data_IF_214932937615
#
_entry.id   IF_214932937615
#
_cell.length_a   1.000
_cell.length_b   1.000
_cell.length_c   1.000
_cell.angle_alpha   90.00
_cell.angle_beta   90.00
_cell.angle_gamma   90.00
#
_symmetry.space_group_name_H-M   'P 1'
#
loop_
_entity.id
_entity.type
_entity.pdbx_description
1 polymer ?
#
# COMPACT_ATOMS: atom_id res chain seq x y z
N UNK A 1 -17.26 21.06 -17.26
CA UNK A 1 -16.14 20.63 -15.93
C UNK A 1 -16.23 19.65 -14.93
N UNK A 2 -15.14 18.27 -15.41
CA UNK A 2 -15.37 17.31 -14.53
C UNK A 2 -15.35 17.44 -13.05
N UNK A 3 -15.37 17.54 -12.08
CA UNK A 3 -15.69 17.62 -10.54
C UNK A 3 -14.37 16.63 -9.92
N UNK A 4 -13.71 17.60 -9.85
CA UNK A 4 -12.46 16.77 -8.56
C UNK A 4 -12.84 16.13 -7.57
N UNK A 5 -12.80 15.07 -7.38
CA UNK A 5 -13.42 14.77 -5.88
C UNK A 5 -11.82 15.22 -5.22
N UNK A 6 -12.32 15.67 -3.80
CA UNK A 6 -11.58 16.28 -2.99
C UNK A 6 -11.37 14.97 -2.21
N UNK A 7 -10.10 14.74 -1.33
CA UNK A 7 -9.89 14.17 -0.04
C UNK A 7 -10.23 14.43 1.03
N UNK A 8 -10.73 14.17 1.92
CA UNK A 8 -11.34 14.10 3.41
C UNK A 8 -11.24 13.19 4.14
N UNK A 9 -10.52 14.19 5.46
CA UNK A 9 -10.19 12.56 6.62
C UNK A 9 -11.95 12.83 7.14
N UNK A 10 -12.38 11.36 7.81
CA UNK A 10 -13.81 10.93 8.20
C UNK A 10 -13.12 10.65 9.59
N UNK A 11 -13.12 12.25 10.19
CA UNK A 11 -12.64 11.41 11.65
C UNK A 11 -13.93 10.76 12.64
N UNK A 12 -15.11 11.02 12.33
CA UNK A 12 -16.29 10.16 13.09
C UNK A 12 -16.24 8.60 12.85
N UNK A 13 -15.33 8.38 11.95
CA UNK A 13 -15.41 6.80 11.95
C UNK A 13 -15.10 5.78 12.66
N UNK A 14 -16.04 5.12 13.32
CA UNK A 14 -15.78 4.17 14.65
C UNK A 14 -14.36 3.35 14.80
N UNK A 15 -13.62 3.32 13.66
CA UNK A 15 -12.54 2.25 13.26
C UNK A 15 -11.67 3.68 13.14
N UNK A 16 -10.41 3.38 13.48
CA UNK A 16 -9.75 4.32 13.32
C UNK A 16 -8.75 4.58 11.83
N UNK A 17 -8.82 3.72 11.35
CA UNK A 17 -8.00 2.94 10.31
C UNK A 17 -8.59 3.70 8.89
N UNK A 18 -10.24 3.83 9.50
CA UNK A 18 -11.62 4.38 8.41
C UNK A 18 -11.40 5.94 8.41
N UNK A 19 -10.85 6.64 9.24
CA UNK A 19 -10.52 8.24 9.31
C UNK A 19 -9.74 8.59 8.44
N UNK A 20 -8.44 7.40 7.77
CA UNK A 20 -7.78 7.88 6.65
C UNK A 20 -8.70 8.55 5.16
N UNK A 21 -7.80 9.67 4.91
CA UNK A 21 -8.68 10.16 3.63
C UNK A 21 -8.58 9.73 2.17
N UNK A 22 -7.57 8.55 2.39
CA UNK A 22 -7.55 7.89 1.01
C UNK A 22 -8.27 6.12 1.28
N UNK A 23 -9.32 6.20 2.28
CA UNK A 23 -10.17 4.95 3.01
C UNK A 23 -11.44 5.45 2.43
N UNK A 24 -11.73 4.36 1.70
CA UNK A 24 -13.92 5.19 1.85
C UNK A 24 -14.50 3.44 1.55
N UNK A 25 -15.81 3.48 1.87
CA UNK A 25 -16.99 2.54 1.49
C UNK A 25 -16.99 2.52 -0.40
N UNK A 26 -16.75 1.13 -0.38
CA UNK A 26 -17.06 1.06 -1.92
C UNK A 26 -18.17 1.14 -2.30
N UNK A 27 -18.82 0.89 -2.99
CA UNK A 27 -20.24 1.36 -3.88
C UNK A 27 -21.60 0.36 -3.43
N UNK A 28 -22.71 0.96 -2.76
CA UNK A 28 -23.54 -0.37 -2.51
C UNK A 28 -23.61 -1.41 -2.67
N UNK A 29 -23.91 -1.39 -4.14
CA UNK A 29 -23.84 -2.78 -4.90
C UNK A 29 -22.72 -4.23 -4.44
N UNK A 30 -21.62 -3.10 -4.48
CA UNK A 30 -20.27 -4.05 -4.53
C UNK A 30 -19.61 -4.28 -2.54
N UNK A 31 -20.38 -3.65 -1.89
CA UNK A 31 -19.92 -3.92 -0.30
C UNK A 31 -18.29 -3.45 0.24
N UNK A 32 -17.95 -3.58 1.46
CA UNK A 32 -16.84 -3.56 1.64
C UNK A 32 -15.84 -2.02 1.67
N UNK A 33 -14.74 -2.34 1.97
CA UNK A 33 -13.96 -0.76 1.79
C UNK A 33 -13.11 -1.15 0.88
N UNK A 34 -12.50 0.59 0.15
CA UNK A 34 -11.21 0.62 -0.57
C UNK A 34 -10.44 1.11 -0.04
N UNK A 35 -9.29 0.35 0.12
CA UNK A 35 -8.06 0.78 0.72
C UNK A 35 -7.21 1.99 -0.01
N UNK A 36 -7.37 2.33 -1.09
CA UNK A 36 -7.23 3.06 -2.04
C UNK A 36 -8.11 3.97 -2.78
N UNK A 37 -8.83 5.13 -2.56
CA UNK A 37 -9.59 5.80 -3.36
C UNK A 37 -9.17 7.41 -3.60
N UNK A 38 -8.07 7.08 -4.24
CA UNK A 38 -7.39 8.46 -4.36
C UNK A 38 -7.64 8.99 -5.77
N UNK A 39 -7.70 10.41 -6.47
CA UNK A 39 -8.55 10.16 -8.12
C UNK A 39 -6.56 10.11 -8.58
N UNK A 40 -7.17 9.75 -9.64
CA UNK A 40 -6.56 9.19 -10.73
C UNK A 40 -5.96 10.80 -11.72
N UNK A 41 -5.68 11.80 -11.07
CA UNK A 41 -5.22 13.39 -11.32
C UNK A 41 -4.26 14.07 -11.16
N UNK A 42 -3.43 15.04 -11.76
CA UNK A 42 -2.70 15.52 -11.13
C UNK A 42 -1.35 15.43 -11.77
N UNK A 43 -0.94 14.01 -12.62
CA UNK A 43 -0.18 13.53 -13.30
C UNK A 43 0.92 13.11 -12.02
N UNK A 44 2.07 12.44 -12.84
CA UNK A 44 3.29 11.74 -12.22
C UNK A 44 3.75 12.62 -11.17
N UNK A 45 4.04 13.92 -11.29
CA UNK A 45 4.36 15.22 -10.16
C UNK A 45 3.56 15.23 -8.86
N UNK A 46 2.66 15.43 -9.63
CA UNK A 46 1.19 15.60 -8.44
C UNK A 46 1.17 14.60 -7.78
N UNK A 47 0.72 12.90 -8.57
CA UNK A 47 0.50 12.09 -7.71
C UNK A 47 1.86 11.39 -6.90
N UNK A 48 2.98 12.03 -7.30
CA UNK A 48 3.72 11.92 -5.79
C UNK A 48 4.25 12.48 -4.74
N UNK A 49 3.71 14.00 -4.77
CA UNK A 49 3.45 14.88 -3.58
C UNK A 49 2.16 14.35 -2.99
N UNK A 50 0.88 13.86 -3.58
CA UNK A 50 0.31 13.14 -3.19
C UNK A 50 0.20 12.09 -2.28
N UNK A 51 0.86 11.38 -3.13
CA UNK A 51 1.27 9.92 -1.85
C UNK A 51 2.24 10.54 -0.89
N UNK A 52 3.27 10.87 -1.10
CA UNK A 52 3.88 11.55 -0.30
C UNK A 52 3.43 11.98 1.18
N UNK A 53 1.87 12.67 0.77
CA UNK A 53 1.26 13.60 2.08
C UNK A 53 0.65 12.62 2.45
N UNK A 54 0.04 11.53 2.15
CA UNK A 54 -0.91 10.31 2.34
C UNK A 54 -0.10 9.30 3.14
N UNK A 55 0.95 8.88 2.96
CA UNK A 55 2.07 8.46 3.58
C UNK A 55 2.17 8.98 5.19
N UNK A 56 2.57 10.22 4.88
CA UNK A 56 2.49 10.67 6.29
C UNK A 56 1.21 10.95 7.03
N UNK A 57 -0.16 10.49 6.29
CA UNK A 57 -1.07 10.59 7.64
C UNK A 57 -1.12 9.11 7.96
N UNK A 58 -0.76 8.10 6.83
CA UNK A 58 -0.73 6.70 7.65
C UNK A 58 0.34 6.35 8.60
N UNK A 59 1.75 7.30 8.58
CA UNK A 59 2.71 7.56 9.29
C UNK A 59 1.92 7.74 10.74
N UNK A 60 1.53 8.86 11.01
CA UNK A 60 0.92 9.64 12.30
C UNK A 60 -0.07 8.53 12.54
N UNK A 61 -1.11 7.62 12.06
CA UNK A 61 -2.23 6.86 12.19
C UNK A 61 -1.45 5.31 12.85
N UNK A 62 -0.31 5.12 12.04
CA UNK A 62 0.44 3.94 12.97
C UNK A 62 1.31 4.55 14.18
N UNK A 63 1.55 5.33 13.95
CA UNK A 63 2.22 5.96 15.37
C UNK A 63 1.31 5.94 16.72
N UNK A 64 0.07 6.46 16.29
CA UNK A 64 -1.05 6.56 17.39
C UNK A 64 -1.97 5.30 17.66
N UNK A 65 -1.97 4.35 16.46
CA UNK A 65 -2.91 3.02 17.10
C UNK A 65 -2.11 1.77 16.80
N UNK A 66 -0.57 1.93 15.96
CA UNK A 66 -0.19 0.41 15.63
C UNK A 66 -0.48 0.23 14.56
N UNK A 67 0.31 -0.74 13.95
CA UNK A 67 -0.41 -1.98 12.82
C UNK A 67 -1.38 -2.37 13.57
N UNK A 68 -2.24 -2.78 12.08
CA UNK A 68 -3.90 -3.47 12.16
C UNK A 68 -3.36 -4.82 12.24
N UNK A 69 -4.18 -6.02 12.64
CA UNK A 69 -4.05 -7.18 12.37
C UNK A 69 -4.26 -8.11 10.91
N UNK A 70 -4.87 -6.81 10.31
CA UNK A 70 -5.21 -7.27 8.87
C UNK A 70 -4.54 -7.14 7.48
N UNK A 71 -3.22 -6.20 7.91
CA UNK A 71 -2.43 -6.87 6.94
C UNK A 71 -2.77 -5.16 6.00
N UNK A 72 -3.09 -3.79 6.59
CA UNK A 72 -3.86 -2.79 6.23
C UNK A 72 -2.63 -1.89 5.18
N UNK A 73 -1.31 -1.81 5.15
CA UNK A 73 -0.30 -1.83 4.16
C UNK A 73 -0.82 -2.64 3.09
N UNK A 74 -0.62 -4.12 3.00
CA UNK A 74 -0.67 -4.84 2.06
C UNK A 74 -1.69 -4.82 1.24
N UNK A 75 -3.36 -4.26 1.94
CA UNK A 75 -4.48 -4.07 0.89
C UNK A 75 -4.37 -2.18 0.22
N UNK A 76 -3.89 -1.29 1.16
CA UNK A 76 -3.13 -0.57 0.17
C UNK A 76 -2.32 -0.84 -0.94
N UNK A 77 -1.63 -1.46 -1.21
CA UNK A 77 -0.97 -1.81 -2.04
C UNK A 77 -1.39 -2.73 -3.23
N UNK A 78 -2.29 -3.61 -2.52
CA UNK A 78 -2.79 -4.05 -3.60
C UNK A 78 -4.28 -3.48 -4.30
N UNK A 79 -4.68 -2.21 -3.43
CA UNK A 79 -5.94 -1.57 -4.14
C UNK A 79 -4.88 -0.90 -4.95
N UNK A 80 -3.78 -0.19 -4.76
CA UNK A 80 -2.97 0.11 -6.36
C UNK A 80 -2.73 -0.15 -7.09
N UNK A 81 -2.25 -1.31 -7.09
CA UNK A 81 -2.11 -2.45 -8.21
C UNK A 81 -3.22 -2.67 -9.27
N UNK A 82 -4.19 -2.74 -8.19
CA UNK A 82 -5.38 -2.92 -8.61
C UNK A 82 -6.43 -1.96 -9.77
N UNK A 83 -5.86 -0.59 -9.25
CA UNK A 83 -5.90 0.54 -9.88
C UNK A 83 -5.64 0.64 -11.05
N UNK A 84 -4.90 -0.16 -11.60
CA UNK A 84 -3.76 0.17 -12.76
C UNK A 84 -2.60 1.20 -12.81
N UNK A 85 -1.41 0.62 -13.61
CA UNK A 85 -0.20 1.39 -13.46
C UNK A 85 -0.29 2.20 -15.27
N UNK A 86 -1.52 2.33 -15.43
CA UNK A 86 -1.61 3.05 -16.73
C UNK A 86 -1.68 4.49 -17.28
N UNK A 87 -1.90 5.07 -15.96
CA UNK A 87 -2.14 6.36 -15.60
C UNK A 87 -1.22 6.55 -14.92
N UNK A 88 -0.21 7.83 -15.11
CA UNK A 88 1.06 8.38 -14.60
C UNK A 88 0.46 8.92 -13.09
N UNK A 89 -0.76 9.50 -12.91
CA UNK A 89 -0.99 9.89 -11.71
C UNK A 89 -0.72 8.82 -10.49
N UNK A 90 -1.56 7.59 -11.24
CA UNK A 90 -1.50 6.45 -9.45
C UNK A 90 0.36 6.16 -9.88
N UNK A 91 0.96 6.20 -10.79
CA UNK A 91 2.26 5.69 -9.95
C UNK A 91 3.06 6.67 -9.79
N UNK A 92 2.71 7.70 -9.76
CA UNK A 92 3.43 9.03 -8.80
C UNK A 92 2.80 8.52 -7.43
N UNK A 93 1.70 8.38 -7.15
CA UNK A 93 0.76 8.31 -6.21
C UNK A 93 1.33 6.84 -5.15
N UNK A 94 1.96 6.01 -6.14
CA UNK A 94 2.46 4.96 -5.57
C UNK A 94 4.07 5.17 -4.82
N UNK A 95 4.45 5.82 -6.02
CA UNK A 95 6.14 6.36 -5.86
C UNK A 95 6.16 7.16 -4.56
N UNK A 96 5.72 8.30 -4.56
CA UNK A 96 5.65 9.04 -3.46
C UNK A 96 5.03 8.49 -1.70
N UNK A 97 4.23 7.38 -2.15
CA UNK A 97 3.77 7.00 -1.07
C UNK A 97 4.51 5.93 -0.37
N UNK A 98 5.20 4.70 -1.19
CA UNK A 98 5.91 4.15 -0.56
C UNK A 98 7.77 4.82 -0.75
N UNK A 99 8.24 5.66 -1.28
CA UNK A 99 9.45 6.22 -1.11
C UNK A 99 9.71 6.99 0.21
N UNK A 100 8.31 7.74 0.76
CA UNK A 100 8.10 8.44 2.08
C UNK A 100 8.67 6.97 3.20
N UNK A 101 7.62 5.52 3.08
CA UNK A 101 7.80 4.74 3.84
C UNK A 101 8.82 3.97 3.81
N UNK A 102 9.28 4.10 2.80
CA UNK A 102 11.37 3.52 2.45
C UNK A 102 11.72 3.91 3.57
N UNK A 103 12.17 5.48 3.89
CA UNK A 103 12.89 6.15 4.98
C UNK A 103 12.43 5.39 6.24
N UNK A 104 11.31 5.08 6.70
CA UNK A 104 11.21 4.73 8.06
C UNK A 104 11.20 3.32 8.30
N UNK A 105 11.00 2.56 7.24
CA UNK A 105 11.26 1.35 6.83
C UNK A 105 12.63 0.80 7.26
N UNK A 106 13.80 1.98 6.45
CA UNK A 106 15.24 1.37 6.47
C UNK A 106 15.68 2.08 8.16
N UNK A 107 14.74 3.00 8.68
CA UNK A 107 15.65 3.37 9.92
C UNK A 107 15.27 2.53 11.22
N UNK A 108 13.83 2.20 10.95
CA UNK A 108 13.73 0.83 11.43
C UNK A 108 14.36 -0.32 11.54
N UNK A 109 14.41 -0.78 9.90
CA UNK A 109 15.55 -1.92 9.87
C UNK A 109 16.79 -1.72 10.43
N UNK A 110 17.34 -0.81 10.10
CA UNK A 110 18.62 0.02 10.42
C UNK A 110 18.96 -0.22 12.50
N UNK A 111 18.26 0.11 13.04
CA UNK A 111 17.78 0.23 14.73
C UNK A 111 17.59 -0.68 15.37
N UNK A 112 16.92 -1.57 14.96
CA UNK A 112 15.67 -2.97 15.14
C UNK A 112 15.99 -3.82 15.12
N UNK A 113 16.88 -3.80 13.66
CA UNK A 113 17.04 -5.16 12.89
C UNK A 113 18.15 -6.33 13.20
N UNK A 114 18.50 -6.45 14.53
CA UNK A 114 19.21 -7.72 14.84
C UNK A 114 19.03 -8.74 14.35
N UNK A 115 17.60 -9.46 14.21
CA UNK A 115 17.13 -10.32 13.79
C UNK A 115 17.45 -10.68 12.75
N UNK A 116 17.88 -10.12 11.50
CA UNK A 116 17.78 -9.68 9.82
C UNK A 116 19.69 -10.74 10.43
N UNK A 117 20.42 -10.14 11.23
CA UNK A 117 21.69 -10.89 10.93
C UNK A 117 21.92 -12.51 10.95
N UNK A 118 20.92 -12.88 11.01
CA UNK A 118 20.51 -14.63 11.70
C UNK A 118 20.49 -15.12 10.41
N UNK A 119 20.05 -14.02 9.34
CA UNK A 119 19.02 -14.48 8.00
C UNK A 119 20.51 -14.56 7.16
N UNK A 120 20.75 -16.02 6.27
CA UNK A 120 21.07 -16.06 5.43
C UNK A 120 21.03 -15.63 4.27
N UNK A 121 21.30 -14.59 2.86
CA UNK A 121 21.02 -14.40 1.89
C UNK A 121 20.82 -15.78 0.88
N UNK A 122 21.58 -16.54 1.49
CA UNK A 122 21.34 -17.93 0.43
C UNK A 122 19.60 -18.34 0.70
N UNK A 123 19.63 -18.74 2.00
CA UNK A 123 18.36 -19.16 2.46
C UNK A 123 17.00 -18.21 1.69
N UNK A 124 17.36 -16.71 2.06
CA UNK A 124 15.94 -15.59 1.27
C UNK A 124 15.71 -16.57 0.17
N UNK A 125 17.16 -16.37 -0.66
CA UNK A 125 16.88 -16.69 -2.24
C UNK A 125 16.28 -18.15 -2.85
N UNK A 126 16.74 -18.96 -2.17
CA UNK A 126 16.19 -20.01 -1.82
C UNK A 126 14.70 -20.34 -1.54
N UNK A 127 14.36 -19.87 -0.39
CA UNK A 127 12.65 -19.61 -0.27
C UNK A 127 11.75 -18.50 -1.07
N UNK A 128 12.28 -17.96 -1.23
CA UNK A 128 11.89 -16.50 -2.55
C UNK A 128 11.54 -17.83 -3.98
N UNK A 129 12.52 -18.40 -4.59
CA UNK A 129 12.36 -19.20 -5.49
C UNK A 129 11.64 -20.64 -5.37
N UNK A 130 11.34 -21.16 -4.16
CA UNK A 130 10.68 -22.35 -4.07
C UNK A 130 8.78 -21.68 -4.17
N UNK A 131 8.66 -20.70 -3.56
CA UNK A 131 7.78 -19.91 -4.04
C UNK A 131 7.60 -19.80 -5.59
N UNK A 132 8.19 -19.42 -6.67
CA UNK A 132 8.09 -19.19 -7.88
C UNK A 132 8.01 -20.54 -8.74
N UNK A 133 9.08 -21.42 -7.87
CA UNK A 133 8.38 -22.51 -8.67
C UNK A 133 7.57 -23.38 -8.60
N UNK A 134 6.75 -23.78 -6.88
CA UNK A 134 5.63 -24.17 -6.70
C UNK A 134 4.12 -23.42 -7.86
N UNK A 135 4.40 -23.03 -8.60
CA UNK A 135 3.38 -22.59 -9.92
C UNK A 135 3.44 -23.38 -11.39
N UNK A 136 4.88 -23.95 -11.38
CA UNK A 136 5.10 -24.83 -12.74
C UNK A 136 4.50 -26.09 -12.13
N UNK A 137 4.66 -26.78 -11.20
CA UNK A 137 3.51 -27.98 -11.17
C UNK A 137 2.32 -28.66 -11.37
N UNK A 138 1.81 -27.17 -10.89
CA UNK A 138 0.32 -27.38 -11.01
C UNK A 138 -0.46 -26.40 -12.34
N UNK A 139 0.38 -26.30 -13.90
CA UNK A 139 0.38 -26.22 -15.04
C UNK A 139 0.73 -27.45 -15.89
N UNK A 140 1.23 -28.78 -15.21
CA UNK A 140 2.39 -29.48 -16.46
C UNK A 140 1.34 -30.86 -15.94
N UNK A 141 -0.14 -30.72 -15.68
CA UNK A 141 -0.92 -32.04 -15.82
C UNK A 141 -2.51 -31.91 -16.18
N UNK A 142 -2.35 -31.35 -17.35
CA UNK A 142 -3.30 -30.99 -18.85
C UNK A 142 -2.62 -31.39 -19.67
N UNK A 143 -2.04 -32.54 -20.49
CA UNK A 143 -1.89 -33.49 -21.44
C UNK A 143 -2.28 -35.00 -21.66
#
# INVERSE_FOLDING_TARGET
>A
MTTIKTLKYSPEAKIPLHRLPFISKKSPNIGGMSFWSVPKTGGYGGGCNTGEALAYSYLKHLREHGSSTCGTLQLIALYMLETGTSDDSIKGQAVGFFSTLEDWLAAGAQKDGASLDELKETFLIQQANRGLSDISDSLNNEE
#
